data_IF_582819624184
#
_entry.id   IF_582819624184
#
_cell.length_a   1.000
_cell.length_b   1.000
_cell.length_c   1.000
_cell.angle_alpha   90.00
_cell.angle_beta   90.00
_cell.angle_gamma   90.00
#
_symmetry.space_group_name_H-M   'P 1'
#
loop_
_entity.id
_entity.type
_entity.pdbx_description
1 polymer ?
#
# COMPACT_ATOMS: atom_id res chain seq x y z
N UNK A 1 2.34 -23.10 31.28
CA UNK A 1 2.70 -23.10 30.27
C UNK A 1 2.45 -22.13 29.34
N UNK A 2 2.59 -21.18 28.53
CA UNK A 2 1.94 -19.89 28.04
C UNK A 2 1.37 -20.24 27.36
N UNK A 3 0.23 -19.94 26.59
CA UNK A 3 -0.71 -20.25 25.63
C UNK A 3 0.02 -20.15 24.49
N UNK A 4 -0.91 -20.49 23.17
CA UNK A 4 -0.16 -20.09 21.75
C UNK A 4 -1.18 -20.18 20.83
N UNK A 5 -1.09 -18.64 19.71
CA UNK A 5 -1.83 -18.61 18.30
C UNK A 5 -1.16 -19.56 17.55
N UNK A 6 -1.27 -19.79 16.46
CA UNK A 6 -0.60 -20.94 15.69
C UNK A 6 -1.10 -20.68 14.36
N UNK A 7 -0.62 -19.83 13.27
CA UNK A 7 -1.71 -19.17 12.48
C UNK A 7 -0.96 -19.94 11.11
N UNK A 8 -1.39 -20.91 10.02
CA UNK A 8 -0.88 -21.16 8.88
C UNK A 8 -1.10 -20.01 7.87
N UNK A 9 -0.39 -19.46 7.26
CA UNK A 9 -0.66 -18.93 5.94
C UNK A 9 -0.11 -18.95 4.89
N UNK A 10 -1.00 -19.22 3.55
CA UNK A 10 -1.07 -19.14 2.40
C UNK A 10 -0.81 -18.05 1.57
N UNK A 11 0.48 -18.35 0.47
CA UNK A 11 0.57 -16.79 -0.32
C UNK A 11 -0.47 -16.64 -1.75
N UNK A 12 -1.23 -15.82 -1.78
CA UNK A 12 -1.57 -16.00 -3.00
C UNK A 12 -1.51 -14.85 -4.10
N UNK A 13 -0.32 -14.26 -3.42
CA UNK A 13 0.22 -13.19 -4.75
C UNK A 13 1.47 -13.05 -4.29
N UNK A 14 3.04 -13.00 -5.49
CA UNK A 14 4.30 -12.98 -4.81
C UNK A 14 4.58 -11.68 -3.98
N UNK A 15 5.14 -12.48 -2.61
CA UNK A 15 5.61 -11.99 -1.42
C UNK A 15 7.41 -11.89 -1.91
N UNK A 16 7.57 -10.37 -1.87
CA UNK A 16 8.50 -9.99 -2.35
C UNK A 16 9.60 -10.14 -0.54
N UNK A 17 10.85 -10.48 -0.42
CA UNK A 17 11.72 -10.37 0.78
C UNK A 17 11.90 -8.20 1.39
N UNK A 18 11.53 -7.86 2.33
CA UNK A 18 12.47 -7.05 2.86
C UNK A 18 13.39 -7.33 3.65
N UNK A 19 14.63 -6.89 2.96
CA UNK A 19 16.30 -6.97 3.71
C UNK A 19 17.25 -6.82 2.47
N UNK A 20 16.95 -7.00 1.42
CA UNK A 20 18.05 -7.03 0.59
C UNK A 20 18.20 -5.41 0.11
N UNK A 21 18.84 -4.60 0.95
CA UNK A 21 19.42 -3.53 0.37
C UNK A 21 20.61 -3.56 -0.86
N UNK A 22 20.48 -4.35 -0.76
CA UNK A 22 21.73 -5.06 -2.64
C UNK A 22 20.60 -5.67 -3.38
N UNK A 23 20.06 -3.83 -4.12
CA UNK A 23 19.63 -4.72 -5.62
C UNK A 23 21.18 -5.46 -6.09
N UNK A 24 20.99 -6.59 -6.78
CA UNK A 24 21.83 -7.88 -7.59
C UNK A 24 22.42 -6.59 -8.56
N UNK A 25 23.62 -5.86 -8.46
CA UNK A 25 24.02 -5.37 -9.84
C UNK A 25 23.62 -6.00 -10.93
N UNK A 26 23.19 -5.00 -11.88
CA UNK A 26 22.50 -5.37 -13.40
C UNK A 26 23.84 -6.53 -14.17
N UNK A 27 24.70 -6.07 -14.25
CA UNK A 27 26.10 -6.98 -14.63
C UNK A 27 26.40 -8.50 -14.29
N UNK A 28 25.99 -8.65 -12.64
CA UNK A 28 26.39 -10.06 -11.61
C UNK A 28 24.91 -10.95 -12.23
N UNK A 29 23.98 -10.30 -12.88
CA UNK A 29 22.99 -11.34 -13.22
C UNK A 29 23.30 -11.86 -14.66
N UNK A 30 24.10 -11.53 -15.39
CA UNK A 30 24.16 -11.83 -16.50
C UNK A 30 25.50 -13.02 -16.74
N UNK A 31 25.60 -13.57 -15.33
CA UNK A 31 26.89 -14.54 -15.93
C UNK A 31 26.60 -16.09 -15.28
N UNK A 32 25.40 -15.90 -14.79
CA UNK A 32 24.60 -17.42 -14.32
C UNK A 32 24.66 -18.55 -15.01
N UNK A 33 25.29 -18.79 -16.29
CA UNK A 33 24.99 -19.95 -17.23
C UNK A 33 27.11 -19.87 -17.35
N UNK A 34 27.63 -19.62 -16.93
CA UNK A 34 29.14 -19.81 -16.98
C UNK A 34 30.28 -20.04 -16.53
N UNK A 35 31.18 -21.08 -15.83
CA UNK A 35 31.70 -21.61 -15.17
C UNK A 35 32.57 -20.48 -14.79
N UNK A 36 32.96 -19.54 -13.34
CA UNK A 36 33.77 -18.91 -12.57
C UNK A 36 35.44 -19.14 -13.59
N UNK A 37 35.42 -18.30 -13.81
CA UNK A 37 37.14 -18.08 -14.41
C UNK A 37 38.26 -17.56 -12.65
N UNK A 38 38.84 -18.30 -12.27
CA UNK A 38 39.26 -17.62 -10.79
C UNK A 38 40.45 -16.64 -11.44
N UNK A 39 39.96 -15.35 -11.08
CA UNK A 39 41.07 -14.55 -10.97
C UNK A 39 40.64 -13.38 -10.30
N UNK A 40 41.66 -12.80 -9.47
CA UNK A 40 42.04 -11.09 -8.83
C UNK A 40 40.47 -11.48 -7.29
N UNK A 41 41.58 -11.40 -5.88
CA UNK A 41 41.06 -11.61 -4.81
C UNK A 41 41.12 -9.78 -4.56
N UNK A 42 40.35 -9.52 -4.32
CA UNK A 42 39.55 -8.16 -4.00
C UNK A 42 38.56 -7.27 -3.34
N UNK A 43 37.92 -7.96 -2.44
CA UNK A 43 36.96 -7.95 -1.50
C UNK A 43 36.28 -9.01 -0.86
N UNK A 44 35.96 -9.14 0.60
CA UNK A 44 35.42 -10.16 0.89
C UNK A 44 33.87 -9.60 0.61
N UNK A 45 33.38 -10.22 -0.47
CA UNK A 45 32.03 -9.86 -0.44
C UNK A 45 30.95 -10.27 0.71
N UNK A 46 30.20 -9.72 1.43
CA UNK A 46 29.27 -10.19 2.27
C UNK A 46 28.33 -11.26 1.69
N UNK A 47 27.56 -12.33 1.89
CA UNK A 47 27.06 -13.56 1.62
C UNK A 47 25.92 -12.29 1.23
N UNK A 48 25.71 -13.02 -0.39
CA UNK A 48 24.13 -12.26 -0.82
C UNK A 48 23.08 -12.82 0.24
N UNK A 49 22.51 -11.33 0.92
CA UNK A 49 21.41 -12.36 1.76
C UNK A 49 20.04 -12.52 1.21
N UNK A 50 20.02 -14.27 1.72
CA UNK A 50 18.75 -14.59 1.31
C UNK A 50 17.53 -14.04 1.65
N UNK A 51 16.71 -14.07 0.85
CA UNK A 51 15.21 -13.77 0.90
C UNK A 51 14.80 -14.55 2.57
N UNK A 52 14.30 -13.41 3.49
CA UNK A 52 13.50 -14.16 4.89
C UNK A 52 12.74 -13.50 4.83
N UNK A 53 11.52 -14.02 5.84
CA UNK A 53 9.93 -13.55 6.57
C UNK A 53 10.52 -13.33 8.12
N UNK A 54 10.91 -11.83 7.85
CA UNK A 54 11.25 -11.95 9.78
C UNK A 54 10.02 -11.60 10.36
N UNK A 55 10.28 -12.60 11.90
CA UNK A 55 9.02 -12.18 12.82
C UNK A 55 8.89 -10.77 13.15
N UNK A 56 9.84 -9.71 13.43
CA UNK A 56 9.90 -8.41 13.41
C UNK A 56 9.38 -7.94 12.52
N UNK A 57 8.89 -7.87 11.45
CA UNK A 57 8.44 -7.05 10.00
C UNK A 57 6.75 -7.57 10.59
N UNK A 58 6.76 -9.03 10.53
CA UNK A 58 4.84 -9.52 10.75
C UNK A 58 4.65 -8.57 11.89
N UNK A 59 5.52 -8.79 13.47
CA UNK A 59 5.16 -8.38 14.53
C UNK A 59 4.51 -6.73 14.64
N UNK A 60 5.00 -6.15 13.57
CA UNK A 60 5.51 -4.56 12.80
C UNK A 60 3.51 -4.41 12.44
N UNK A 61 3.32 -5.30 11.06
CA UNK A 61 2.46 -5.33 10.48
C UNK A 61 1.10 -5.55 11.75
N UNK A 62 1.39 -6.54 12.77
CA UNK A 62 0.50 -6.63 13.43
C UNK A 62 -0.25 -5.56 14.53
N UNK A 63 1.06 -4.82 14.75
CA UNK A 63 0.92 -3.80 15.56
C UNK A 63 0.23 -2.69 14.77
N UNK A 64 0.35 -2.59 13.06
CA UNK A 64 -0.05 -1.26 12.42
C UNK A 64 -1.52 -1.95 11.96
N UNK A 65 -2.33 -2.99 12.21
CA UNK A 65 -3.61 -3.10 12.11
C UNK A 65 -4.21 -2.98 12.79
N UNK A 66 -3.88 -3.72 14.43
CA UNK A 66 -4.18 -3.32 15.63
C UNK A 66 -4.42 -2.00 16.03
N UNK A 67 -3.51 -0.47 15.60
CA UNK A 67 -3.88 0.55 15.39
C UNK A 67 -5.28 0.94 14.05
N UNK A 68 -5.17 0.58 13.10
CA UNK A 68 -6.07 0.79 12.25
C UNK A 68 -7.61 0.12 12.69
N UNK A 69 -7.72 -0.93 13.57
CA UNK A 69 -9.04 -1.26 14.04
C UNK A 69 -9.05 -0.72 15.25
N UNK A 70 -8.46 0.34 15.56
CA UNK A 70 -8.68 0.77 17.22
C UNK A 70 -8.42 2.48 17.15
N UNK A 71 -8.93 2.87 16.16
CA UNK A 71 -8.83 4.32 15.79
C UNK A 71 -9.22 5.27 17.28
N UNK A 72 -8.24 5.91 17.76
CA UNK A 72 -8.28 6.63 18.69
C UNK A 72 -8.13 8.37 18.35
N UNK A 73 -8.99 9.42 19.02
CA UNK A 73 -9.10 10.38 18.49
C UNK A 73 -7.83 11.62 18.34
N UNK A 74 -7.08 11.06 19.18
CA UNK A 74 -5.97 11.56 19.19
C UNK A 74 -4.49 10.83 18.72
N UNK A 75 -3.23 11.31 18.41
CA UNK A 75 -2.37 10.07 17.44
C UNK A 75 -1.92 9.28 19.11
N UNK A 76 -2.57 8.93 19.95
CA UNK A 76 -2.28 8.08 21.10
C UNK A 76 -2.50 6.51 20.61
N UNK A 77 -1.54 5.78 20.99
CA UNK A 77 -1.74 4.31 20.91
C UNK A 77 -2.95 3.98 21.54
N UNK A 78 -3.04 2.79 21.10
CA UNK A 78 -4.86 2.25 21.66
C UNK A 78 -3.93 1.92 23.17
N UNK A 79 -4.63 2.03 24.25
CA UNK A 79 -3.90 1.59 25.58
C UNK A 79 -3.52 0.09 25.99
N UNK A 80 -3.91 -1.08 25.14
CA UNK A 80 -2.95 -2.20 25.33
C UNK A 80 -1.91 -2.40 24.19
N UNK A 81 -1.86 -1.52 23.67
CA UNK A 81 -0.49 -1.66 22.33
C UNK A 81 1.04 -1.86 22.67
N UNK A 82 1.57 -0.46 24.21
CA UNK A 82 2.45 -0.96 24.56
C UNK A 82 2.64 -2.26 25.04
N UNK A 83 1.87 -2.73 25.92
CA UNK A 83 1.92 -4.09 26.42
C UNK A 83 2.19 -5.07 25.78
N UNK A 84 0.80 -5.48 24.35
CA UNK A 84 1.12 -6.30 23.46
C UNK A 84 2.09 -6.66 22.81
N UNK A 85 2.44 -5.45 21.98
CA UNK A 85 4.06 -5.76 21.27
C UNK A 85 5.02 -5.04 21.96
N UNK A 86 5.05 -4.60 23.08
CA UNK A 86 6.32 -3.73 23.60
C UNK A 86 6.60 -2.45 23.27
N UNK A 87 7.36 -1.67 23.89
CA UNK A 87 7.44 -0.36 24.01
C UNK A 87 9.24 -0.35 24.40
N UNK A 88 10.12 0.83 23.92
CA UNK A 88 10.96 1.09 23.87
C UNK A 88 11.55 1.20 26.10
N UNK A 89 10.32 1.41 26.90
CA UNK A 89 10.78 1.48 28.22
C UNK A 89 9.73 -0.61 28.56
N UNK A 90 9.30 -1.30 28.01
CA UNK A 90 9.00 -2.82 28.43
C UNK A 90 8.47 -3.76 27.23
N UNK A 91 9.01 -4.58 27.64
CA UNK A 91 8.77 -5.97 27.03
C UNK A 91 7.63 -6.22 26.52
N UNK A 92 6.98 -6.90 25.30
CA UNK A 92 6.08 -7.39 24.65
C UNK A 92 5.56 -8.88 25.82
N UNK A 93 4.08 -9.21 25.87
CA UNK A 93 3.77 -10.15 26.25
C UNK A 93 3.72 -11.61 25.36
N UNK A 94 3.64 -10.98 24.48
CA UNK A 94 3.99 -11.78 23.24
C UNK A 94 5.49 -12.31 22.58
N UNK A 95 5.84 -13.75 22.37
CA UNK A 95 6.92 -13.77 21.47
C UNK A 95 6.20 -13.89 20.10
N UNK A 96 6.49 -13.70 18.65
CA UNK A 96 6.29 -13.96 17.44
C UNK A 96 7.38 -14.87 16.87
N UNK A 97 7.03 -15.91 16.38
CA UNK A 97 8.12 -16.78 15.28
C UNK A 97 7.64 -16.89 14.48
N UNK A 98 8.66 -17.29 13.32
CA UNK A 98 8.08 -17.64 11.88
C UNK A 98 8.74 -18.91 11.38
N UNK A 99 7.94 -19.99 10.65
CA UNK A 99 8.29 -21.54 11.11
C UNK A 99 7.76 -21.79 9.21
N UNK A 100 8.77 -22.66 8.91
CA UNK A 100 8.12 -23.65 7.76
C UNK A 100 8.01 -22.65 6.54
N UNK A 101 9.05 -21.55 6.32
CA UNK A 101 9.06 -20.87 5.24
C UNK A 101 9.94 -21.23 4.44
N UNK A 102 8.59 -21.19 3.09
CA UNK A 102 9.50 -22.19 1.80
C UNK A 102 11.03 -21.75 0.95
N UNK A 103 11.28 -21.53 0.61
CA UNK A 103 13.00 -21.48 -0.07
C UNK A 103 12.12 -20.23 -0.91
N UNK A 104 13.14 -19.15 -0.94
CA UNK A 104 12.49 -18.25 -1.79
C UNK A 104 13.17 -18.28 -3.37
N UNK A 105 12.41 -18.08 -4.32
CA UNK A 105 13.25 -17.90 -5.80
C UNK A 105 13.79 -16.83 -6.02
N UNK A 106 14.80 -17.15 -6.61
CA UNK A 106 15.93 -16.56 -6.87
C UNK A 106 15.68 -15.10 -7.68
N UNK A 107 16.54 -14.23 -7.77
CA UNK A 107 16.31 -12.93 -8.85
C UNK A 107 16.36 -13.32 -10.16
N UNK A 108 15.51 -12.91 -11.00
CA UNK A 108 15.57 -13.44 -12.24
C UNK A 108 14.45 -13.21 -13.40
N UNK A 109 14.68 -13.30 -14.63
CA UNK A 109 13.84 -13.43 -15.54
C UNK A 109 12.58 -13.91 -15.67
N UNK A 110 11.25 -13.07 -15.52
CA UNK A 110 9.93 -12.90 -15.05
C UNK A 110 8.92 -12.76 -15.97
N UNK A 111 8.27 -13.52 -16.70
CA UNK A 111 7.18 -13.06 -17.16
C UNK A 111 6.21 -12.54 -16.40
N UNK A 112 6.00 -10.66 -16.43
CA UNK A 112 5.28 -10.23 -15.49
C UNK A 112 4.13 -9.19 -16.71
N UNK A 113 2.91 -9.93 -16.29
CA UNK A 113 2.36 -9.05 -17.37
C UNK A 113 2.79 -7.37 -16.78
N UNK A 114 2.88 -6.50 -17.79
CA UNK A 114 3.13 -5.37 -17.64
C UNK A 114 2.58 -4.29 -16.86
N UNK A 115 0.93 -4.45 -16.59
CA UNK A 115 0.22 -3.63 -15.80
C UNK A 115 0.91 -4.04 -13.96
N UNK A 116 0.79 -5.17 -14.15
CA UNK A 116 1.64 -5.87 -12.94
C UNK A 116 3.08 -5.10 -12.32
N UNK A 117 3.95 -5.34 -13.43
CA UNK A 117 4.96 -4.70 -13.48
C UNK A 117 4.82 -2.99 -12.57
N UNK A 118 3.66 -2.40 -13.33
CA UNK A 118 3.78 -1.01 -12.54
C UNK A 118 3.45 -1.05 -10.96
N UNK A 119 2.71 -1.89 -10.40
CA UNK A 119 2.24 -2.30 -9.31
C UNK A 119 3.55 -2.39 -8.68
N UNK A 120 4.66 -3.04 -8.96
CA UNK A 120 5.74 -3.59 -8.89
C UNK A 120 7.26 -3.02 -9.02
N UNK A 121 6.84 -1.46 -9.06
CA UNK A 121 8.04 -0.96 -9.68
C UNK A 121 9.03 -0.85 -8.73
N UNK A 122 10.49 -0.95 -8.97
CA UNK A 122 12.00 -1.34 -7.89
C UNK A 122 11.41 -2.34 -6.89
N UNK A 123 10.65 -3.50 -7.49
CA UNK A 123 11.16 -4.77 -7.30
C UNK A 123 10.90 -5.64 -8.70
N UNK A 124 10.13 -5.17 -9.86
CA UNK A 124 10.43 -5.98 -11.03
C UNK A 124 11.11 -4.47 -11.93
N UNK A 125 12.03 -4.77 -12.53
CA UNK A 125 13.07 -3.91 -13.09
C UNK A 125 12.53 -4.50 -14.90
N UNK A 126 12.21 -3.33 -15.68
CA UNK A 126 11.48 -3.28 -17.25
C UNK A 126 13.59 -3.26 -17.78
N UNK A 127 13.59 -4.44 -18.43
CA UNK A 127 14.79 -4.57 -19.41
C UNK A 127 14.26 -4.60 -20.57
N UNK A 128 15.52 -4.49 -21.88
CA UNK A 128 15.41 -4.27 -23.10
C UNK A 128 14.85 -6.16 -23.76
N UNK A 129 15.38 -7.42 -22.59
CA UNK A 129 15.58 -8.45 -23.02
C UNK A 129 14.06 -9.42 -21.92
N UNK A 130 12.69 -7.98 -21.59
CA UNK A 130 11.59 -8.45 -20.78
C UNK A 130 12.10 -8.05 -18.99
N UNK A 131 11.14 -8.44 -18.66
CA UNK A 131 10.96 -8.01 -16.90
C UNK A 131 11.90 -8.83 -16.53
N UNK A 132 12.43 -8.45 -14.96
CA UNK A 132 13.16 -9.03 -14.54
C UNK A 132 12.48 -8.71 -13.13
N UNK A 133 12.91 -9.75 -12.07
CA UNK A 133 12.77 -9.92 -10.58
C UNK A 133 13.89 -9.46 -10.11
N UNK A 134 13.98 -7.73 -9.20
CA UNK A 134 15.06 -7.37 -8.70
C UNK A 134 15.21 -7.99 -7.02
N UNK A 135 15.01 -8.74 -6.88
CA UNK A 135 14.34 -9.11 -5.32
C UNK A 135 13.83 -11.04 -5.35
N UNK A 136 14.44 -11.41 -4.48
CA UNK A 136 13.85 -13.17 -3.73
C UNK A 136 12.23 -12.74 -3.57
N UNK A 137 11.96 -13.71 -3.68
CA UNK A 137 9.87 -13.83 -3.97
C UNK A 137 9.66 -15.55 -3.55
N UNK A 138 8.72 -15.46 -2.65
CA UNK A 138 8.00 -16.82 -2.63
C UNK A 138 6.71 -16.67 -3.58
N UNK A 139 6.47 -17.72 -4.48
CA UNK A 139 5.95 -18.10 -5.57
C UNK A 139 4.85 -18.58 -4.97
N UNK A 140 3.22 -17.56 -5.23
CA UNK A 140 2.02 -18.16 -4.72
C UNK A 140 1.74 -19.23 -5.89
N UNK A 141 1.97 -19.67 -7.23
CA UNK A 141 2.19 -20.74 -7.93
C UNK A 141 2.58 -22.13 -7.36
N UNK A 142 3.46 -21.96 -6.49
CA UNK A 142 3.81 -23.62 -5.74
C UNK A 142 2.65 -23.92 -4.48
N UNK A 143 1.71 -23.37 -4.10
CA UNK A 143 1.28 -23.61 -3.29
C UNK A 143 2.04 -23.26 -2.01
N UNK A 144 2.87 -22.06 -1.93
CA UNK A 144 3.78 -21.66 -0.70
C UNK A 144 2.66 -21.27 0.36
N UNK A 145 2.87 -22.35 1.72
CA UNK A 145 2.44 -21.80 3.24
C UNK A 145 3.87 -21.65 4.11
N UNK A 146 3.48 -20.73 5.20
CA UNK A 146 4.22 -20.97 6.17
C UNK A 146 3.48 -20.31 7.72
N UNK A 147 4.59 -20.66 8.74
CA UNK A 147 3.52 -20.90 10.07
C UNK A 147 4.09 -19.21 10.58
N UNK A 148 2.83 -19.04 11.18
CA UNK A 148 3.06 -17.80 12.16
C UNK A 148 3.02 -17.78 13.63
N UNK A 149 3.53 -18.19 14.41
CA UNK A 149 3.40 -18.81 15.88
C UNK A 149 3.37 -17.39 16.84
N UNK A 150 2.72 -17.20 17.32
CA UNK A 150 2.39 -16.23 18.81
C UNK A 150 2.39 -17.13 20.34
N UNK A 151 3.42 -16.98 20.81
CA UNK A 151 3.52 -17.46 22.18
C UNK A 151 3.37 -16.47 23.21
N UNK A 152 2.31 -16.33 24.27
CA UNK A 152 1.85 -15.48 25.21
C UNK A 152 2.39 -15.57 26.40
N UNK A 153 2.88 -15.03 26.84
CA UNK A 153 3.21 -14.90 28.77
C UNK A 153 2.58 -15.56 29.34
N UNK A 154 2.84 -15.92 30.76
CA UNK A 154 1.86 -16.28 32.02
C UNK A 154 0.68 -15.03 32.22
N UNK A 155 1.14 -14.09 32.41
CA UNK A 155 0.22 -13.17 32.74
C UNK A 155 -0.77 -12.11 30.91
N UNK A 156 -0.53 -13.10 30.11
CA UNK A 156 -1.01 -12.19 29.09
C UNK A 156 -2.86 -12.89 29.00
N UNK A 157 -3.44 -11.77 28.95
CA UNK A 157 -5.00 -12.01 28.79
C UNK A 157 -5.79 -12.72 27.42
N UNK A 158 -6.47 -13.25 27.65
CA UNK A 158 -7.88 -14.02 26.39
C UNK A 158 -7.69 -13.25 25.43
N UNK A 159 -8.31 -11.17 25.91
CA UNK A 159 -8.30 -10.19 25.33
C UNK A 159 -7.00 -10.00 24.10
N UNK A 160 -5.80 -10.14 24.76
CA UNK A 160 -4.28 -10.03 24.41
C UNK A 160 -4.64 -10.55 22.84
N UNK A 161 -4.85 -12.00 23.13
CA UNK A 161 -5.01 -12.97 22.35
C UNK A 161 -5.94 -13.03 21.02
N UNK A 162 -7.21 -11.84 21.46
CA UNK A 162 -8.12 -11.62 20.54
C UNK A 162 -7.43 -9.99 19.66
N UNK A 163 -6.85 -9.49 20.61
CA UNK A 163 -6.24 -8.38 19.44
C UNK A 163 -5.68 -8.89 18.30
N UNK A 164 -4.88 -9.94 18.88
CA UNK A 164 -3.32 -10.36 17.92
C UNK A 164 -3.89 -10.71 16.92
N UNK A 165 -5.15 -11.79 17.16
CA UNK A 165 -6.31 -12.62 16.01
C UNK A 165 -6.76 -11.81 15.30
N UNK A 166 -7.15 -10.63 15.83
CA UNK A 166 -8.19 -9.84 14.91
C UNK A 166 -7.16 -8.92 14.10
N UNK A 167 -6.13 -8.10 14.59
CA UNK A 167 -5.16 -8.08 13.93
C UNK A 167 -4.15 -8.86 12.73
N UNK A 168 -4.31 -9.92 13.09
CA UNK A 168 -3.34 -10.87 11.80
C UNK A 168 -4.88 -11.14 10.91
N UNK A 169 -6.08 -10.91 11.47
CA UNK A 169 -7.40 -11.18 10.52
C UNK A 169 -7.35 -10.20 9.32
N UNK A 170 -7.01 -9.15 10.36
CA UNK A 170 -7.21 -7.75 8.65
C UNK A 170 -5.82 -7.53 7.86
N UNK A 171 -4.83 -8.09 8.78
CA UNK A 171 -3.62 -7.99 7.82
C UNK A 171 -4.06 -9.21 6.84
N UNK A 172 -4.38 -10.08 6.82
CA UNK A 172 -4.93 -11.51 5.70
C UNK A 172 -6.11 -11.22 5.01
N UNK A 173 -6.64 -10.13 5.42
CA UNK A 173 -8.23 -9.77 4.55
C UNK A 173 -7.68 -8.11 4.01
N UNK A 174 -7.01 -7.38 4.63
CA UNK A 174 -7.13 -5.58 3.57
C UNK A 174 -5.54 -5.47 3.43
N UNK A 175 -4.55 -6.79 3.79
CA UNK A 175 -3.36 -6.11 3.69
C UNK A 175 -2.25 -7.22 2.93
N UNK A 176 -1.36 -7.05 3.42
CA UNK A 176 -0.02 -8.21 2.61
C UNK A 176 0.98 -7.98 3.59
N UNK A 177 1.96 -9.00 3.38
CA UNK A 177 3.72 -9.16 4.10
C UNK A 177 4.16 -8.58 2.87
N UNK A 178 5.78 -8.11 3.31
CA UNK A 178 6.94 -7.48 2.50
C UNK A 178 6.49 -6.98 0.99
N UNK A 179 7.59 -6.62 0.52
CA UNK A 179 7.56 -5.64 -0.65
C UNK A 179 6.53 -4.83 -1.15
N UNK A 180 6.53 -3.38 -1.51
CA UNK A 180 4.74 -3.36 -2.31
C UNK A 180 3.64 -4.07 -2.07
N UNK A 181 3.32 -4.22 -0.52
CA UNK A 181 1.91 -4.85 0.10
C UNK A 181 1.28 -4.03 -0.06
N UNK A 182 1.06 -2.75 -0.04
CA UNK A 182 0.11 -1.78 -0.18
C UNK A 182 -0.66 -1.67 -1.68
N UNK A 183 0.11 -2.60 -2.78
CA UNK A 183 0.10 -2.68 -4.16
C UNK A 183 -0.38 -4.04 -5.09
N UNK A 184 -1.14 -4.61 -3.47
CA UNK A 184 -1.26 -6.12 -3.86
C UNK A 184 -0.43 -7.13 -3.90
N UNK A 185 1.00 -6.89 -3.82
CA UNK A 185 1.95 -8.27 -3.56
C UNK A 185 1.94 -8.90 -2.16
N UNK A 186 2.60 -9.70 -2.16
CA UNK A 186 2.57 -10.18 -0.69
C UNK A 186 0.94 -10.45 -0.12
N UNK A 187 -0.15 -10.65 -0.51
CA UNK A 187 -1.33 -10.91 0.02
C UNK A 187 -1.45 -12.07 0.09
N UNK A 188 -2.12 -12.67 1.49
CA UNK A 188 -1.38 -13.56 2.43
C UNK A 188 -3.12 -14.07 2.99
N UNK A 189 -3.38 -15.48 2.99
CA UNK A 189 -4.45 -16.17 3.29
C UNK A 189 -4.72 -17.22 4.66
N UNK A 190 -5.33 -17.17 5.74
CA UNK A 190 -5.63 -17.54 6.84
C UNK A 190 -5.76 -18.77 6.88
N UNK A 191 -5.40 -19.81 6.36
CA UNK A 191 -5.93 -21.36 6.17
C UNK A 191 -6.12 -22.06 7.55
N UNK A 192 -5.54 -21.64 8.21
CA UNK A 192 -5.24 -22.54 9.81
C UNK A 192 -5.26 -21.72 10.54
N UNK A 193 -6.12 -21.86 11.85
CA UNK A 193 -5.96 -21.18 13.21
C UNK A 193 -5.96 -22.05 14.58
N UNK A 194 -4.65 -22.53 14.98
CA UNK A 194 -4.64 -23.25 16.22
C UNK A 194 -4.85 -22.25 17.49
N UNK A 195 -6.04 -22.18 18.17
CA UNK A 195 -5.70 -21.12 19.40
C UNK A 195 -6.97 -21.48 20.24
N UNK A 196 -6.54 -20.81 21.42
CA UNK A 196 -7.73 -20.56 22.47
C UNK A 196 -8.93 -20.44 22.05
N UNK A 197 -8.70 -19.55 20.87
CA UNK A 197 -10.56 -18.52 20.82
C UNK A 197 -11.17 -19.15 19.82
N UNK A 198 -10.80 -20.70 19.07
CA UNK A 198 -11.44 -21.38 18.16
C UNK A 198 -11.37 -20.64 17.28
N UNK A 199 -12.00 -21.49 15.81
CA UNK A 199 -11.64 -21.33 14.66
C UNK A 199 -12.45 -20.24 13.57
N UNK A 200 -13.14 -19.67 14.69
CA UNK A 200 -13.67 -18.27 13.48
C UNK A 200 -13.22 -17.59 13.11
N UNK A 201 -11.50 -17.52 13.27
CA UNK A 201 -10.82 -17.02 11.95
C UNK A 201 -10.48 -17.01 11.13
N UNK A 202 -10.47 -18.29 10.61
CA UNK A 202 -10.16 -19.41 9.74
C UNK A 202 -11.12 -18.43 8.19
N UNK A 203 -10.19 -18.23 7.10
CA UNK A 203 -10.66 -17.75 6.12
C UNK A 203 -10.76 -18.43 4.66
N UNK A 204 -11.83 -19.22 4.88
CA UNK A 204 -11.75 -19.99 3.16
C UNK A 204 -13.46 -19.62 2.80
N UNK A 205 -13.16 -19.14 1.64
CA UNK A 205 -14.54 -18.61 1.14
C UNK A 205 -14.93 -19.12 -0.48
N UNK A 206 -15.82 -19.85 -0.40
CA UNK A 206 -16.51 -20.28 -1.58
C UNK A 206 -17.00 -19.30 -2.75
N UNK A 207 -17.43 -18.38 -2.18
CA UNK A 207 -18.28 -17.15 -2.88
C UNK A 207 -17.63 -15.62 -2.70
N UNK A 208 -17.82 -15.11 -4.06
CA UNK A 208 -17.60 -13.44 -3.70
C UNK A 208 -18.46 -12.83 -2.73
N UNK A 209 -19.72 -13.19 -2.58
CA UNK A 209 -21.04 -12.83 -1.65
C UNK A 209 -20.91 -13.39 -0.54
N UNK A 210 -20.36 -14.22 0.07
CA UNK A 210 -19.58 -14.97 1.46
C UNK A 210 -18.41 -13.95 1.95
N UNK A 211 -17.53 -13.78 1.11
CA UNK A 211 -16.64 -12.96 1.55
C UNK A 211 -17.33 -11.71 1.60
N UNK A 212 -17.86 -10.91 0.62
CA UNK A 212 -18.25 -9.51 1.39
C UNK A 212 -19.39 -9.62 2.39
N UNK A 213 -19.75 -10.74 2.83
CA UNK A 213 -20.63 -10.70 4.13
C UNK A 213 -19.96 -10.74 5.32
N UNK A 214 -19.23 -11.38 5.38
CA UNK A 214 -18.13 -11.30 6.36
C UNK A 214 -16.93 -10.06 6.88
N UNK A 215 -16.35 -9.33 6.04
CA UNK A 215 -16.50 -8.18 6.37
C UNK A 215 -16.80 -7.01 7.05
N UNK A 216 -18.38 -7.05 6.99
CA UNK A 216 -18.88 -5.81 7.45
C UNK A 216 -19.14 -6.19 8.95
N UNK A 217 -19.57 -7.91 8.81
CA UNK A 217 -19.89 -8.29 10.21
C UNK A 217 -18.48 -8.32 10.93
N UNK A 218 -17.42 -8.54 10.76
CA UNK A 218 -16.34 -8.87 11.15
C UNK A 218 -15.97 -7.08 12.04
N UNK A 219 -15.72 -6.57 11.01
CA UNK A 219 -15.39 -5.03 11.21
C UNK A 219 -16.05 -4.30 12.26
N UNK A 220 -17.40 -4.58 12.18
CA UNK A 220 -18.62 -3.66 13.01
C UNK A 220 -18.75 -4.28 14.46
N UNK A 221 -17.65 -5.69 14.58
CA UNK A 221 -17.83 -6.26 16.12
C UNK A 221 -16.33 -5.68 16.60
N UNK A 222 -15.67 -5.40 15.76
CA UNK A 222 -14.33 -4.95 16.29
C UNK A 222 -13.98 -3.41 16.20
N UNK A 223 -14.29 -3.10 15.59
CA UNK A 223 -14.14 -1.23 15.15
C UNK A 223 -15.60 -0.14 15.38
N UNK A 224 -15.14 0.93 16.56
CA UNK A 224 -16.22 1.85 17.13
C UNK A 224 -16.05 2.84 15.65
N UNK A 225 -17.40 2.90 15.15
CA UNK A 225 -17.75 4.34 14.33
C UNK A 225 -16.70 5.48 14.48
N UNK A 226 -15.40 5.95 13.81
CA UNK A 226 -15.24 6.81 14.18
C UNK A 226 -15.99 8.27 12.68
N UNK A 227 -16.85 8.82 13.14
CA UNK A 227 -17.20 9.90 12.20
C UNK A 227 -16.51 11.08 11.53
N UNK A 228 -15.04 11.61 12.12
CA UNK A 228 -13.64 12.00 12.15
C UNK A 228 -13.04 11.57 11.13
N UNK A 229 -12.12 12.15 10.14
CA UNK A 229 -11.00 11.44 10.08
C UNK A 229 -9.65 11.32 11.10
N UNK A 230 -9.76 10.18 10.96
CA UNK A 230 -8.41 9.43 12.14
C UNK A 230 -7.31 10.55 11.47
N UNK A 231 -6.34 10.49 13.01
CA UNK A 231 -5.19 11.16 12.90
C UNK A 231 -4.21 10.03 12.31
N UNK A 232 -4.12 8.76 11.99
CA UNK A 232 -3.41 7.93 11.57
C UNK A 232 -4.32 6.77 10.33
N UNK A 233 -3.92 6.14 9.12
CA UNK A 233 -4.73 5.27 8.73
C UNK A 233 -5.28 3.92 9.17
N UNK A 234 -6.56 4.28 9.33
CA UNK A 234 -7.29 3.54 10.04
C UNK A 234 -8.82 3.58 10.02
N UNK A 235 -9.83 2.40 10.17
CA UNK A 235 -10.83 2.36 9.75
C UNK A 235 -12.02 3.69 10.48
N UNK A 236 -12.74 4.22 9.39
CA UNK A 236 -13.79 4.68 10.11
C UNK A 236 -15.16 5.39 8.99
N UNK A 237 -15.83 5.97 9.50
CA UNK A 237 -17.28 5.96 8.23
C UNK A 237 -16.90 6.59 7.20
N UNK A 238 -15.93 7.05 6.73
CA UNK A 238 -15.00 7.27 5.73
C UNK A 238 -14.40 6.35 4.75
N UNK A 239 -13.99 5.05 5.33
CA UNK A 239 -13.28 4.24 4.53
C UNK A 239 -14.41 3.08 3.78
N UNK A 240 -13.70 2.54 3.05
CA UNK A 240 -14.38 2.11 1.76
C UNK A 240 -13.81 0.47 1.27
N UNK A 241 -14.18 -0.39 0.92
CA UNK A 241 -13.84 -1.44 0.87
C UNK A 241 -14.82 -2.02 -0.48
N UNK A 242 -14.08 -1.94 -1.92
CA UNK A 242 -14.62 -2.70 -3.15
C UNK A 242 -13.53 -3.44 -3.47
N UNK A 243 -14.85 -4.86 -3.96
CA UNK A 243 -14.02 -6.27 -4.49
C UNK A 243 -13.90 -6.14 -5.72
N UNK A 244 -13.22 -6.86 -6.34
CA UNK A 244 -13.73 -6.64 -8.04
C UNK A 244 -14.02 -7.87 -8.53
N UNK A 245 -14.57 -7.84 -9.99
CA UNK A 245 -14.78 -9.35 -10.36
C UNK A 245 -13.59 -10.33 -9.85
N UNK A 246 -14.54 -11.68 -10.32
CA UNK A 246 -13.94 -12.66 -9.59
C UNK A 246 -12.73 -12.85 -11.10
N UNK A 247 -11.55 -13.16 -10.75
CA UNK A 247 -10.51 -13.81 -12.02
C UNK A 247 -10.19 -15.08 -11.72
N UNK A 248 -9.31 -16.15 -12.83
CA UNK A 248 -8.99 -16.85 -12.38
C UNK A 248 -7.52 -17.08 -12.39
N UNK A 249 -7.04 -16.12 -12.29
CA UNK A 249 -5.57 -16.09 -11.03
C UNK A 249 -4.94 -14.41 -10.60
N UNK A 250 -4.29 -14.46 -9.81
CA UNK A 250 -3.55 -13.20 -9.10
C UNK A 250 -3.14 -12.39 -10.72
N UNK A 251 -2.72 -12.82 -11.15
CA UNK A 251 -1.79 -11.87 -12.31
C UNK A 251 -2.66 -11.27 -13.20
N UNK A 252 -4.16 -12.07 -13.78
CA UNK A 252 -5.52 -11.16 -14.25
C UNK A 252 -6.03 -10.20 -13.12
N UNK A 253 -6.15 -10.45 -12.13
CA UNK A 253 -6.20 -9.50 -10.93
C UNK A 253 -5.90 -8.73 -10.29
N UNK A 254 -4.80 -8.73 -10.07
CA UNK A 254 -3.53 -7.54 -10.13
C UNK A 254 -3.34 -6.75 -11.10
N UNK A 255 -3.23 -7.81 -12.37
CA UNK A 255 -3.16 -6.45 -13.55
C UNK A 255 -4.27 -5.77 -13.95
N UNK A 256 -5.44 -6.39 -13.56
CA UNK A 256 -6.46 -5.53 -14.16
C UNK A 256 -7.03 -4.17 -12.78
N UNK A 257 -6.83 -4.65 -12.13
CA UNK A 257 -6.50 -3.42 -10.91
C UNK A 257 -5.07 -2.21 -11.10
N UNK A 258 -4.14 -2.66 -11.79
CA UNK A 258 -2.90 -1.97 -12.15
C UNK A 258 -3.81 -0.96 -12.99
N UNK A 259 -3.92 -1.81 -13.99
CA UNK A 259 -4.78 -1.21 -15.28
C UNK A 259 -5.97 -0.38 -15.05
N UNK A 260 -6.77 -0.45 -14.14
CA UNK A 260 -7.53 0.45 -14.02
C UNK A 260 -6.80 2.33 -13.15
N UNK A 261 -5.51 1.76 -12.10
CA UNK A 261 -4.99 2.66 -11.54
C UNK A 261 -4.03 3.47 -12.39
N UNK A 262 -3.58 2.95 -13.89
CA UNK A 262 -2.91 3.19 -14.89
C UNK A 262 -3.66 4.50 -15.86
N UNK A 263 -5.11 3.46 -16.04
CA UNK A 263 -5.96 4.58 -16.58
C UNK A 263 -6.72 6.01 -16.22
N UNK A 264 -6.57 5.45 -14.81
CA UNK A 264 -6.34 6.73 -14.21
C UNK A 264 -5.82 7.67 -13.62
N UNK A 265 -4.67 7.46 -13.46
CA UNK A 265 -3.64 8.41 -13.69
C UNK A 265 -2.79 8.83 -15.02
N UNK A 266 -3.20 8.02 -15.59
CA UNK A 266 -1.95 8.22 -16.81
C UNK A 266 -2.22 9.20 -17.96
N UNK A 267 -1.26 9.70 -18.49
CA UNK A 267 -1.81 10.70 -19.77
C UNK A 267 -1.66 9.92 -21.26
N UNK A 268 -2.16 10.58 -22.01
CA UNK A 268 -2.82 9.69 -23.55
C UNK A 268 -2.08 8.65 -24.12
N UNK A 269 -0.53 8.35 -23.79
CA UNK A 269 0.05 7.58 -24.47
C UNK A 269 1.15 6.74 -23.67
N UNK A 270 0.77 6.37 -22.29
CA UNK A 270 1.43 6.52 -21.21
C UNK A 270 2.03 4.61 -21.29
N UNK A 271 2.92 4.62 -22.21
CA UNK A 271 3.90 3.30 -22.45
C UNK A 271 2.84 1.83 -23.06
N UNK A 272 3.25 1.04 -23.94
CA UNK A 272 2.66 0.08 -24.88
C UNK A 272 1.75 -0.67 -24.52
N UNK A 273 0.71 0.02 -23.91
CA UNK A 273 -0.43 -0.33 -23.23
C UNK A 273 -1.53 -0.18 -24.36
N UNK A 274 -2.39 -0.53 -24.28
CA UNK A 274 -3.98 -0.98 -25.42
C UNK A 274 -4.49 0.10 -24.81
N UNK A 275 -4.61 1.01 -23.67
CA UNK A 275 -5.92 1.62 -23.44
C UNK A 275 -4.76 3.29 -23.21
N UNK A 276 -5.47 3.94 -23.97
CA UNK A 276 -4.92 5.58 -23.79
C UNK A 276 -5.63 6.27 -21.74
N UNK A 277 -4.57 6.49 -21.27
CA UNK A 277 -4.65 7.14 -20.16
C UNK A 277 -5.72 8.01 -19.86
N UNK A 278 -6.73 8.62 -18.96
CA UNK A 278 -7.91 9.75 -19.11
C UNK A 278 -7.79 10.74 -18.89
N UNK A 279 -6.27 11.08 -18.32
CA UNK A 279 -5.96 12.36 -18.94
C UNK A 279 -6.63 13.62 -17.23
N UNK A 280 -7.01 13.16 -16.90
CA UNK A 280 -7.70 13.69 -15.70
C UNK A 280 -6.67 14.93 -14.77
N UNK A 281 -5.51 14.31 -14.55
CA UNK A 281 -4.86 15.42 -14.19
C UNK A 281 -3.90 16.48 -15.20
N UNK A 282 -4.05 16.95 -16.15
CA UNK A 282 -3.82 18.03 -16.81
C UNK A 282 -3.59 19.17 -15.79
N UNK A 283 -4.29 19.10 -14.66
CA UNK A 283 -3.93 20.40 -13.87
C UNK A 283 -2.78 20.36 -13.22
N UNK A 284 -2.28 18.94 -12.50
CA UNK A 284 -1.24 18.70 -12.10
C UNK A 284 0.38 18.83 -12.84
N UNK A 285 0.08 18.37 -14.13
CA UNK A 285 0.82 18.85 -15.10
C UNK A 285 1.43 20.41 -15.31
N UNK A 286 0.07 21.13 -15.37
CA UNK A 286 -0.06 22.35 -15.73
C UNK A 286 0.75 23.06 -14.08
N UNK A 287 0.71 22.77 -12.93
CA UNK A 287 1.07 23.13 -11.85
C UNK A 287 2.84 23.29 -11.57
N UNK A 288 3.32 21.63 -12.09
CA UNK A 288 4.60 21.76 -12.17
C UNK A 288 5.29 22.42 -13.35
N UNK A 289 4.87 22.29 -14.73
CA UNK A 289 5.20 22.89 -15.87
C UNK A 289 5.46 24.69 -15.25
N UNK A 290 4.12 25.19 -14.93
CA UNK A 290 4.05 26.71 -14.18
C UNK A 290 5.63 26.84 -13.87
N UNK A 291 5.61 26.11 -12.35
CA UNK A 291 7.24 25.95 -12.16
C UNK A 291 8.10 26.09 -12.84
N UNK A 292 8.16 25.01 -13.70
CA UNK A 292 9.65 25.06 -14.65
C UNK A 292 9.95 25.58 -15.41
N UNK A 293 8.53 26.29 -15.77
CA UNK A 293 8.53 27.63 -17.18
C UNK A 293 8.31 29.13 -17.25
N UNK A 294 7.83 29.19 -15.67
CA UNK A 294 8.02 30.49 -15.10
C UNK A 294 9.18 30.96 -15.57
N UNK A 295 9.60 32.67 -15.54
CA UNK A 295 10.88 33.25 -15.59
C UNK A 295 12.19 32.97 -14.49
N UNK A 296 11.88 33.82 -13.55
CA UNK A 296 12.62 34.23 -12.08
C UNK A 296 11.40 32.70 -11.90
N UNK A 297 11.38 31.89 -10.88
CA UNK A 297 10.67 31.03 -10.67
C UNK A 297 10.60 31.22 -9.29
N UNK A 298 9.11 30.78 -9.34
CA UNK A 298 8.56 31.33 -7.61
C UNK A 298 8.63 30.87 -6.87
N UNK A 299 8.92 31.73 -5.52
CA UNK A 299 9.09 30.73 -4.44
C UNK A 299 7.46 29.66 -3.91
N UNK A 300 6.50 31.01 -3.99
CA UNK A 300 4.97 30.07 -4.15
C UNK A 300 4.14 29.81 -4.97
N UNK A 301 3.19 29.21 -5.03
CA UNK A 301 2.46 28.16 -5.85
C UNK A 301 1.21 28.13 -5.23
N UNK A 302 -0.01 28.77 -6.03
CA UNK A 302 -1.52 28.61 -5.90
C UNK A 302 -1.91 27.37 -5.41
N UNK A 303 -1.52 26.17 -5.79
CA UNK A 303 -1.88 25.25 -6.10
C UNK A 303 -0.56 23.55 -6.06
N UNK A 304 -0.88 22.88 -5.52
CA UNK A 304 -0.22 21.69 -5.80
C UNK A 304 -0.67 20.24 -6.55
N UNK A 305 -0.07 19.21 -7.12
CA UNK A 305 -0.64 18.46 -7.73
C UNK A 305 -1.01 17.31 -6.71
N UNK A 306 -2.38 17.05 -7.13
CA UNK A 306 -4.06 16.46 -6.49
C UNK A 306 -3.67 14.67 -6.34
N UNK A 307 -2.81 14.56 -7.36
CA UNK A 307 -2.09 13.46 -7.69
C UNK A 307 -1.11 12.57 -6.05
N UNK A 308 -0.47 13.44 -5.39
CA UNK A 308 0.41 13.74 -4.34
C UNK A 308 -0.73 12.18 -3.12
N UNK A 309 -2.00 12.36 -3.13
CA UNK A 309 -2.25 11.26 -2.01
C UNK A 309 -2.05 10.13 -2.26
N UNK A 310 -2.08 9.84 -3.47
CA UNK A 310 -1.81 8.29 -4.40
C UNK A 310 -0.42 8.19 -3.24
N UNK A 311 0.44 8.69 -2.68
CA UNK A 311 1.99 8.51 -1.93
C UNK A 311 2.50 9.91 -2.36
N UNK A 312 3.39 9.91 -0.88
CA UNK A 312 4.39 11.00 -0.88
C UNK A 312 5.38 10.73 -0.91
N UNK A 313 7.17 10.89 -1.70
CA UNK A 313 7.12 11.78 -2.62
C UNK A 313 6.37 11.09 -4.08
N UNK A 314 5.79 12.08 -4.95
CA UNK A 314 5.14 11.90 -5.86
C UNK A 314 6.46 12.73 -7.07
N UNK A 315 6.75 11.75 -8.01
CA UNK A 315 7.94 12.25 -8.89
C UNK A 315 7.10 12.21 -10.46
N UNK A 316 7.91 12.99 -11.17
CA UNK A 316 7.66 13.65 -12.30
C UNK A 316 8.53 13.70 -13.35
N UNK A 317 8.02 13.71 -14.04
CA UNK A 317 9.78 13.12 -15.58
C UNK A 317 9.85 13.99 -16.64
N UNK A 318 10.00 15.01 -16.73
CA UNK A 318 9.96 15.89 -18.13
C UNK A 318 10.99 16.58 -19.10
N UNK A 319 11.24 15.69 -20.24
CA UNK A 319 12.20 15.32 -21.28
C UNK A 319 12.86 17.10 -21.46
N UNK A 320 12.57 17.78 -21.11
CA UNK A 320 13.54 19.15 -21.10
C UNK A 320 13.91 19.56 -19.71
N UNK A 321 13.40 19.16 -18.22
CA UNK A 321 13.59 19.74 -17.26
C UNK A 321 13.86 18.42 -16.30
N UNK A 322 13.88 17.55 -17.07
CA UNK A 322 14.35 16.15 -15.88
C UNK A 322 13.39 15.63 -14.91
N UNK A 323 14.10 15.40 -13.72
CA UNK A 323 13.33 14.71 -13.24
C UNK A 323 12.67 15.66 -11.77
N UNK A 324 11.51 15.85 -11.18
CA UNK A 324 10.63 16.85 -10.39
C UNK A 324 10.02 16.10 -9.43
N UNK A 325 10.11 16.69 -8.20
CA UNK A 325 9.87 15.78 -7.15
C UNK A 325 8.96 17.03 -6.26
N UNK A 326 7.79 15.86 -5.71
CA UNK A 326 6.61 16.71 -4.89
C UNK A 326 6.81 15.90 -4.05
N UNK A 327 6.96 16.44 -2.62
CA UNK A 327 7.51 16.14 -0.93
C UNK A 327 6.40 17.04 -0.37
N UNK A 328 6.52 16.65 1.22
CA UNK A 328 5.56 17.16 1.73
C UNK A 328 6.29 18.26 3.00
N UNK A 329 6.62 18.93 3.51
CA UNK A 329 7.17 20.15 4.42
C UNK A 329 6.33 20.05 5.52
N UNK A 330 6.69 19.88 6.73
CA UNK A 330 6.21 19.95 8.34
C UNK A 330 5.62 21.94 7.65
N UNK A 331 4.75 21.74 8.85
CA UNK A 331 4.35 23.92 9.34
C UNK A 331 5.77 23.98 9.87
N UNK A 332 5.31 25.99 9.26
CA UNK A 332 6.52 26.57 9.46
C UNK A 332 7.69 26.86 8.72
N UNK A 333 7.90 25.70 7.94
CA UNK A 333 9.40 25.57 7.36
C UNK A 333 9.59 26.35 6.37
N UNK A 334 10.29 27.30 6.58
CA UNK A 334 10.51 27.26 5.25
C UNK A 334 11.41 27.05 3.87
N UNK A 335 11.35 27.25 2.39
CA UNK A 335 12.41 26.61 1.61
C UNK A 335 13.81 26.55 2.21
N UNK A 336 14.16 28.07 2.39
CA UNK A 336 16.10 27.56 2.54
C UNK A 336 16.13 26.66 3.85
N UNK A 337 15.17 26.51 4.77
CA UNK A 337 15.68 25.50 5.59
C UNK A 337 15.36 24.21 4.67
N UNK A 338 14.35 24.52 4.04
CA UNK A 338 14.32 22.33 3.57
C UNK A 338 15.23 22.41 2.59
N UNK A 339 15.50 23.51 1.92
CA UNK A 339 16.98 23.02 1.03
C UNK A 339 18.55 23.35 1.17
N UNK A 340 19.09 23.66 2.66
CA UNK A 340 20.08 23.85 3.05
C UNK A 340 20.34 22.32 3.31
N UNK A 341 19.95 21.71 4.50
CA UNK A 341 19.74 20.67 5.32
C UNK A 341 19.12 19.30 5.25
N UNK A 342 18.10 19.26 4.48
CA UNK A 342 16.79 19.04 4.04
C UNK A 342 15.71 18.89 5.54
N UNK A 343 16.02 19.09 6.61
CA UNK A 343 15.61 19.39 7.94
C UNK A 343 14.24 19.80 7.46
N UNK A 344 13.41 19.47 8.04
CA UNK A 344 12.17 19.48 7.65
C UNK A 344 10.96 19.09 6.92
N UNK A 345 11.39 18.56 5.83
CA UNK A 345 10.99 17.57 5.08
C UNK A 345 9.79 16.74 5.85
N UNK A 346 8.97 16.41 5.27
CA UNK A 346 8.00 15.15 6.04
C UNK A 346 8.56 13.79 5.35
N UNK A 347 8.77 12.87 5.78
CA UNK A 347 9.09 11.30 5.07
C UNK A 347 8.19 10.91 4.41
N UNK A 348 8.49 9.77 3.71
CA UNK A 348 7.40 8.97 2.80
C UNK A 348 5.80 9.35 3.36
N UNK A 349 4.85 9.44 2.57
CA UNK A 349 3.46 9.54 3.24
C UNK A 349 3.00 8.36 2.24
N UNK A 350 2.48 7.16 2.79
CA UNK A 350 2.07 6.05 1.92
C UNK A 350 0.62 6.50 1.36
N UNK A 351 0.31 5.85 0.57
CA UNK A 351 -0.96 5.92 0.02
C UNK A 351 -2.25 4.94 1.05
N UNK A 352 -3.39 5.91 0.95
CA UNK A 352 -3.97 5.19 2.21
C UNK A 352 -4.91 4.30 1.02
N UNK A 353 -4.87 3.68 -0.20
CA UNK A 353 -5.12 2.75 -0.74
C UNK A 353 -4.48 2.05 -0.76
N UNK A 354 -4.73 0.51 -0.27
CA UNK A 354 -4.73 -0.68 -0.35
C UNK A 354 -4.94 -1.49 -1.11
N UNK A 355 -4.36 -2.64 -1.54
CA UNK A 355 -4.88 -3.56 -2.87
C UNK A 355 -4.30 -5.03 -2.36
N UNK A 356 -5.11 -5.70 -1.93
CA UNK A 356 -5.30 -7.09 -1.43
C UNK A 356 -5.98 -8.17 -2.41
N UNK A 357 -5.14 -9.07 -3.19
CA UNK A 357 -6.10 -10.72 -3.48
C UNK A 357 -6.50 -11.47 -2.35
N UNK A 358 -7.52 -12.30 -2.92
CA UNK A 358 -8.12 -13.38 -1.70
C UNK A 358 -8.58 -14.68 -2.96
N UNK A 359 -8.61 -15.77 -2.12
CA UNK A 359 -8.82 -16.66 -3.00
C UNK A 359 -10.04 -16.85 -2.54
N UNK A 360 -11.10 -17.08 -3.66
CA UNK A 360 -12.35 -17.26 -3.42
C UNK A 360 -12.41 -18.70 -4.14
N UNK A 361 -13.36 -19.64 -3.75
CA UNK A 361 -13.17 -20.66 -4.53
C UNK A 361 -11.74 -21.27 -5.08
N UNK A 362 -11.95 -21.54 -6.72
CA UNK A 362 -10.67 -21.56 -7.19
C UNK A 362 -10.57 -19.92 -8.40
N UNK A 363 -11.46 -19.37 -7.68
CA UNK A 363 -10.76 -17.79 -8.52
C UNK A 363 -10.24 -16.68 -7.36
N UNK A 364 -9.63 -15.81 -7.92
CA UNK A 364 -9.52 -14.52 -7.26
C UNK A 364 -9.82 -13.24 -7.30
N UNK A 365 -10.33 -12.69 -6.46
CA UNK A 365 -10.99 -11.37 -6.17
C UNK A 365 -9.89 -10.30 -5.17
N UNK A 366 -9.63 -9.50 -6.19
CA UNK A 366 -8.78 -7.86 -5.12
C UNK A 366 -9.73 -7.25 -4.90
N UNK A 367 -9.43 -6.91 -3.44
CA UNK A 367 -10.35 -5.78 -2.38
C UNK A 367 -9.25 -4.78 -2.77
N UNK A 368 -9.99 -3.65 -3.05
CA UNK A 368 -9.49 -2.26 -3.09
C UNK A 368 -10.06 -1.62 -1.52
N UNK A 369 -8.91 -1.69 -0.71
CA UNK A 369 -9.21 -0.69 0.34
C UNK A 369 -8.61 0.44 0.49
N UNK A 370 -9.84 1.26 0.74
CA UNK A 370 -9.03 2.95 1.43
C UNK A 370 -9.41 3.33 2.49
N UNK A 371 -8.59 3.29 3.54
CA UNK A 371 -8.35 4.15 4.84
C UNK A 371 -8.00 5.49 4.55
N UNK A 372 -8.70 6.72 4.86
CA UNK A 372 -8.41 8.14 4.91
C UNK A 372 -8.13 8.26 6.53
N UNK A 373 -7.09 8.93 6.25
CA UNK A 373 -6.53 9.81 7.32
C UNK A 373 -6.14 11.41 7.37
N UNK A 374 -6.32 11.55 8.38
CA UNK A 374 -5.02 13.27 8.49
C UNK A 374 -4.08 13.13 7.26
N UNK A 375 -3.91 13.75 6.38
CA UNK A 375 -2.85 13.20 4.90
C UNK A 375 -1.48 14.15 5.36
N UNK A 376 -1.49 15.56 6.02
CA UNK A 376 -0.27 15.83 6.40
C UNK A 376 -0.96 16.45 7.58
N UNK A 377 -0.42 17.03 8.47
CA UNK A 377 0.14 17.84 9.87
C UNK A 377 -1.31 19.08 9.41
N UNK A 378 -1.91 19.77 10.36
CA UNK A 378 -2.41 20.70 9.91
C UNK A 378 -1.03 22.20 10.01
N UNK A 379 -1.12 22.79 8.55
CA UNK A 379 -0.48 23.84 8.72
C UNK A 379 0.98 22.96 7.68
N UNK A 380 0.94 21.80 7.56
CA UNK A 380 2.29 21.27 6.19
C UNK A 380 1.98 22.26 4.95
N UNK A 381 2.54 21.88 4.23
CA UNK A 381 3.35 22.60 2.80
C UNK A 381 3.46 21.39 2.18
N UNK A 382 3.09 22.12 0.78
CA UNK A 382 3.89 21.20 -0.29
C UNK A 382 4.71 21.43 -1.14
N UNK A 383 6.30 21.13 -1.26
CA UNK A 383 7.19 21.64 -1.92
C UNK A 383 7.17 20.80 -3.30
N UNK A 384 7.27 21.79 -4.31
CA UNK A 384 7.73 20.86 -5.98
C UNK A 384 9.36 21.63 -5.91
N UNK A 385 9.76 20.49 -6.21
CA UNK A 385 11.42 20.36 -6.53
C UNK A 385 12.12 20.12 -7.84
N UNK A 386 12.62 20.39 -8.50
CA UNK A 386 13.52 20.05 -9.46
C UNK A 386 14.77 19.42 -9.36
N UNK A 387 14.90 18.61 -9.32
CA UNK A 387 15.95 17.53 -9.50
C UNK A 387 17.10 17.57 -10.13
N UNK A 388 18.90 17.64 -9.84
CA UNK A 388 19.54 17.15 -10.49
C UNK A 388 19.71 16.11 -11.10
N UNK A 389 20.67 15.18 -11.81
CA UNK A 389 20.46 13.75 -11.58
C UNK A 389 21.15 13.04 -10.36
N UNK A 390 21.72 13.59 -9.53
CA UNK A 390 21.78 13.32 -7.94
C UNK A 390 20.97 13.54 -7.27
N UNK A 391 19.17 13.42 -7.71
CA UNK A 391 18.24 13.80 -6.72
C UNK A 391 18.25 14.70 -5.81
N UNK A 392 19.53 15.89 -6.15
CA UNK A 392 19.54 17.08 -5.07
C UNK A 392 18.56 17.63 -5.73
N UNK A 393 17.85 18.73 -5.18
CA UNK A 393 16.92 19.85 -5.29
C UNK A 393 17.97 21.22 -5.71
N UNK A 394 17.41 21.20 -7.37
CA UNK A 394 18.24 22.56 -8.07
C UNK A 394 17.28 24.03 -7.82
N UNK A 395 16.18 23.98 -7.78
CA UNK A 395 15.06 24.86 -7.23
C UNK A 395 13.80 24.37 -6.74
N UNK A 396 13.19 25.25 -5.74
CA UNK A 396 11.73 24.74 -5.04
C UNK A 396 11.04 25.86 -4.90
N UNK A 397 9.68 25.03 -5.19
CA UNK A 397 8.35 26.29 -4.68
C UNK A 397 7.79 25.47 -3.88
N UNK A 398 7.00 26.37 -3.23
CA UNK A 398 5.73 25.69 -1.86
C UNK A 398 4.59 25.82 -2.35
N UNK A 399 3.81 25.20 -2.19
CA UNK A 399 2.08 25.74 -2.04
C UNK A 399 1.33 25.40 -1.37
N UNK A 400 0.21 25.97 -0.54
CA UNK A 400 -0.90 25.44 0.58
C UNK A 400 -1.18 24.00 0.63
N UNK A 401 -0.88 22.93 1.38
CA UNK A 401 -1.84 22.03 1.52
C UNK A 401 -3.03 22.13 1.63
N UNK A 402 -4.23 21.65 1.28
CA UNK A 402 -5.68 21.68 0.83
C UNK A 402 -5.52 20.34 0.90
N UNK A 403 -6.13 20.02 2.29
CA UNK A 403 -6.42 18.63 2.75
C UNK A 403 -7.86 17.73 1.79
N UNK A 404 -7.74 16.78 0.97
CA UNK A 404 -8.52 16.35 0.16
C UNK A 404 -8.53 15.32 -0.23
N UNK A 405 -9.26 14.07 -0.45
CA UNK A 405 -9.06 12.99 -1.34
C UNK A 405 -9.74 12.59 -2.30
N UNK A 406 -10.10 13.37 -2.74
CA UNK A 406 -11.53 13.62 -4.20
C UNK A 406 -10.09 12.87 -5.08
N UNK A 407 -9.27 12.70 -5.60
CA UNK A 407 -8.58 12.19 -6.44
C UNK A 407 -8.55 10.51 -6.27
N UNK A 408 -8.64 10.14 -5.21
CA UNK A 408 -9.18 8.72 -4.82
C UNK A 408 -10.59 8.12 -4.40
N UNK A 409 -11.16 8.95 -4.26
CA UNK A 409 -12.54 8.95 -3.99
C UNK A 409 -13.34 8.73 -5.25
N UNK A 410 -13.19 10.24 -6.03
CA UNK A 410 -13.74 9.80 -7.42
C UNK A 410 -12.76 8.65 -7.86
N UNK A 411 -11.82 8.03 -7.62
CA UNK A 411 -11.18 6.43 -8.78
C UNK A 411 -11.97 5.62 -8.23
N UNK A 412 -12.67 5.74 -6.52
CA UNK A 412 -13.07 4.14 -6.32
C UNK A 412 -15.03 4.89 -6.86
N UNK A 413 -15.28 5.35 -6.89
CA UNK A 413 -16.47 6.32 -7.76
C UNK A 413 -16.21 6.39 -9.28
N UNK A 414 -15.31 5.90 -9.92
CA UNK A 414 -15.18 5.56 -11.06
C UNK A 414 -15.29 4.36 -11.66
N UNK A 415 -14.34 3.46 -10.89
CA UNK A 415 -15.06 2.06 -10.71
C UNK A 415 -15.88 1.45 -10.34
N UNK A 416 -16.64 1.63 -9.41
CA UNK A 416 -18.13 1.53 -9.22
C UNK A 416 -19.04 2.10 -10.09
N UNK A 417 -18.57 3.35 -11.04
CA UNK A 417 -19.21 3.71 -12.32
C UNK A 417 -20.44 4.90 -11.62
N UNK A 418 -20.28 4.91 -9.97
CA UNK A 418 -20.84 5.80 -9.45
C UNK A 418 -20.90 7.59 -10.04
N UNK A 419 -19.88 8.08 -10.68
CA UNK A 419 -19.54 8.72 -11.20
C UNK A 419 -21.03 9.55 -12.14
N UNK A 420 -21.30 10.31 -12.32
CA UNK A 420 -22.60 11.05 -12.77
C UNK A 420 -21.71 12.12 -14.07
N UNK A 421 -22.26 12.67 -15.23
CA UNK A 421 -21.81 13.39 -16.20
C UNK A 421 -21.20 14.70 -15.79
N UNK A 422 -21.17 15.29 -14.55
CA UNK A 422 -21.02 16.65 -13.75
C UNK A 422 -19.42 16.36 -13.36
N UNK A 423 -18.67 17.65 -13.69
CA UNK A 423 -17.12 17.83 -12.79
C UNK A 423 -17.39 17.54 -11.59
N UNK A 424 -16.99 17.22 -10.61
CA UNK A 424 -16.52 17.22 -9.44
C UNK A 424 -16.43 18.42 -9.01
N UNK A 425 -16.42 19.08 -7.50
CA UNK A 425 -16.37 20.34 -7.49
C UNK A 425 -14.82 20.67 -7.09
N UNK A 426 -13.89 19.76 -7.19
CA UNK A 426 -12.83 19.61 -7.32
C UNK A 426 -11.99 20.25 -8.56
N UNK A 427 -12.50 20.14 -9.90
CA UNK A 427 -11.87 20.48 -10.75
C UNK A 427 -11.26 19.70 -11.66
N UNK A 428 -11.10 18.24 -11.54
CA UNK A 428 -11.35 17.20 -12.00
C UNK A 428 -12.05 16.39 -13.28
N UNK A 429 -12.03 16.62 -14.74
CA UNK A 429 -12.39 16.47 -15.83
C UNK A 429 -12.86 15.23 -16.02
N UNK A 430 -14.02 14.95 -15.45
CA UNK A 430 -14.88 13.44 -15.39
C UNK A 430 -15.61 13.39 -16.91
N UNK A 431 -16.35 14.67 -17.55
CA UNK A 431 -16.53 14.11 -18.68
C UNK A 431 -16.17 13.36 -19.45
N UNK A 432 -14.77 12.57 -19.37
CA UNK A 432 -14.41 12.04 -20.22
C UNK A 432 -14.20 10.10 -19.61
N UNK A 433 -14.99 10.29 -18.70
CA UNK A 433 -14.89 8.18 -18.28
C UNK A 433 -15.62 8.19 -18.72
N UNK A 434 -15.44 6.69 -19.14
CA UNK A 434 -16.78 5.21 -18.77
C UNK A 434 -16.13 4.68 -17.73
N UNK A 435 -16.94 4.06 -17.03
CA UNK A 435 -16.42 3.21 -15.76
C UNK A 435 -15.75 1.58 -16.20
N UNK A 436 -14.80 1.23 -15.96
CA UNK A 436 -14.35 0.17 -16.14
C UNK A 436 -14.68 -1.16 -15.82
N UNK A 437 -15.83 -1.41 -14.98
CA UNK A 437 -16.95 -2.08 -14.03
C UNK A 437 -17.85 -1.58 -13.69
N UNK A 438 -18.82 -1.65 -14.52
CA UNK A 438 -20.39 -1.22 -14.12
C UNK A 438 -21.11 -2.47 -13.25
N UNK A 439 -20.25 -3.55 -12.62
CA UNK A 439 -21.01 -4.50 -12.04
C UNK A 439 -20.30 -4.15 -10.44
N UNK A 440 -18.98 -3.77 -10.26
CA UNK A 440 -18.61 -2.93 -8.89
C UNK A 440 -19.55 -2.32 -8.23
N UNK A 441 -20.71 -1.64 -8.56
CA UNK A 441 -21.67 -0.98 -7.71
C UNK A 441 -22.54 -2.50 -6.67
N UNK A 442 -22.47 -3.56 -6.66
CA UNK A 442 -22.91 -4.27 -5.98
C UNK A 442 -21.99 -5.04 -5.25
N UNK A 443 -20.79 -4.73 -5.55
CA UNK A 443 -19.57 -5.23 -5.00
C UNK A 443 -18.56 -4.13 -3.94
N UNK A 444 -19.36 -3.34 -3.39
CA UNK A 444 -18.60 -1.86 -2.33
C UNK A 444 -19.85 -2.81 -1.18
N UNK A 445 -18.67 -3.14 -0.17
CA UNK A 445 -18.92 -2.83 1.20
C UNK A 445 -19.22 -1.92 1.60
N UNK A 446 -20.79 -2.17 2.30
CA UNK A 446 -21.19 -1.28 3.53
C UNK A 446 -20.14 -1.36 4.78
N UNK A 447 -19.50 -0.98 5.43
CA UNK A 447 -18.44 -1.35 6.26
C UNK A 447 -19.55 -1.05 8.00
N UNK A 448 -20.13 0.31 7.72
CA UNK A 448 -21.00 0.94 9.00
C UNK A 448 -22.11 1.30 9.08
N UNK A 449 -23.31 1.40 9.60
CA UNK A 449 -24.58 1.85 9.47
C UNK A 449 -24.48 3.73 8.71
N UNK A 450 -25.32 3.74 8.07
CA UNK A 450 -25.48 5.01 7.73
C UNK A 450 -25.74 5.70 9.55
N UNK A 451 -25.11 6.67 9.35
CA UNK A 451 -25.67 7.86 10.16
C UNK A 451 -26.70 8.28 10.41
N UNK A 452 -28.14 7.81 11.28
CA UNK A 452 -28.88 8.58 11.19
C UNK A 452 -29.00 9.96 11.05
N UNK A 453 -29.13 11.18 9.80
CA UNK A 453 -29.21 12.02 10.24
C UNK A 453 -30.05 12.87 11.66
N UNK A 454 -29.53 13.11 13.05
CA UNK A 454 -30.51 13.65 13.52
C UNK A 454 -31.55 14.32 12.99
N UNK A 455 -32.57 14.01 12.83
CA UNK A 455 -34.22 15.11 13.07
C UNK A 455 -33.80 16.27 13.05
N UNK A 456 -33.30 17.52 12.34
CA UNK A 456 -33.49 19.04 12.80
C UNK A 456 -34.94 18.75 13.27
N UNK A 457 -34.55 19.29 14.84
CA UNK A 457 -35.85 19.78 15.28
C UNK A 457 -36.11 21.01 14.61
N UNK A 458 -37.59 21.22 14.45
CA UNK A 458 -38.55 22.42 13.83
C UNK A 458 -38.14 23.58 14.50
#
# INVERSE_FOLDING_TARGET
MGETLTATLRVITPLFSEGAEERVPAEEVSTAGAPVRRGREGRRGRPAMRGEIRAETIKGLLRFWHRALHPEPACTPPADEGRIFGTTSAGSVMRLMVDDVPEFKRVGRVSWPGQVAYLGRGLIDGRKDGNWTVREWLDPEAGTEFTVRCRFGPHARTEDMRVVADALWALCMFGGIGGRSRRGFGSVQLVALDSPLGDGYVQEYATVDELLSVIPARLGAMVAPLSALPEHTAFSTRSRVLASPAWPNWRKGLGDAARAMLAWRGWRDAYDWTEPGTQLFEQDRGVVLGFLEAGPRPDELDDFPRRMVFGAPHNYYFPKYGNVRVDALRAGVTLEQAQEDGTGVLGRRASPLFLSAKQVGEQIVVLQTFLPARFLPEGARVRVAQLDDDGKPIDSAVAPFREGYAAIEHYLDWLTGRLGASPPRDGIQLDRLQPLHADLRRREVQLFPAETTPASSA
#
